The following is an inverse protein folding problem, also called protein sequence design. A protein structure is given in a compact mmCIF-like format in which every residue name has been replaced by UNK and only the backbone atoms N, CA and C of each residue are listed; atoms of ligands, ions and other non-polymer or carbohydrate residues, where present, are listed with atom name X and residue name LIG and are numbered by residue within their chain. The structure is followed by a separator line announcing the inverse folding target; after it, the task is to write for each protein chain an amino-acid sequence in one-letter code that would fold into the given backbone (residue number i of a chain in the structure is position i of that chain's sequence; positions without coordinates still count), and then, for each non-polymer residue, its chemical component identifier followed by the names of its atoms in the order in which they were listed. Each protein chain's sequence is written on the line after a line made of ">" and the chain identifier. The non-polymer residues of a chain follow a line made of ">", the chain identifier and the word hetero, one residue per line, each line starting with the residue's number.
data_IF_248820556655
#
_entry.id   IF_248820556655
#
_cell.length_a   1.000
_cell.length_b   1.000
_cell.length_c   1.000
_cell.angle_alpha   90.00
_cell.angle_beta   90.00
_cell.angle_gamma   90.00
#
_symmetry.space_group_name_H-M   'P 1'
#
loop_
_entity.id
_entity.type
_entity.pdbx_description
1 polymer ?
#
# COMPACT_ATOMS: atom_id res chain seq x y z
N UNK A 1 -100.40 0.81 -37.78
CA UNK A 1 -99.11 0.06 -38.21
C UNK A 1 -98.07 0.42 -37.08
N UNK A 2 -97.34 -0.21 -36.68
CA UNK A 2 -95.86 -0.26 -35.76
C UNK A 2 -95.90 0.72 -34.84
N UNK A 3 -96.07 0.54 -32.86
CA UNK A 3 -95.19 -0.80 -32.66
C UNK A 3 -94.39 -0.24 -31.56
N UNK A 4 -94.60 -0.39 -30.47
CA UNK A 4 -94.32 -0.65 -28.72
C UNK A 4 -92.38 0.48 -28.60
N UNK A 5 -92.15 1.00 -27.69
CA UNK A 5 -91.36 1.62 -27.28
C UNK A 5 -90.69 0.55 -26.29
N UNK A 6 -89.03 0.34 -26.32
CA UNK A 6 -88.54 -0.05 -25.24
C UNK A 6 -86.73 0.74 -25.50
N UNK A 7 -87.07 0.99 -23.88
CA UNK A 7 -85.61 1.49 -23.32
C UNK A 7 -84.10 0.77 -23.61
N UNK A 8 -83.00 0.77 -23.94
CA UNK A 8 -81.83 0.73 -23.23
C UNK A 8 -80.30 2.05 -23.11
N UNK A 9 -79.96 2.39 -21.94
CA UNK A 9 -79.37 2.97 -21.86
C UNK A 9 -77.48 2.66 -22.44
N UNK A 10 -77.44 3.53 -23.23
CA UNK A 10 -75.47 2.84 -23.45
C UNK A 10 -74.82 4.02 -23.41
N UNK A 11 -73.96 3.93 -22.06
CA UNK A 11 -72.62 4.50 -22.02
C UNK A 11 -72.15 5.31 -22.93
N UNK A 12 -72.11 6.84 -22.41
CA UNK A 12 -70.90 7.94 -23.17
C UNK A 12 -70.31 7.62 -22.16
N UNK A 13 -69.05 7.83 -22.12
CA UNK A 13 -67.56 8.22 -21.48
C UNK A 13 -67.38 6.58 -21.23
N UNK A 14 -66.28 5.91 -21.92
CA UNK A 14 -64.38 5.37 -21.31
C UNK A 14 -64.14 4.90 -22.60
N UNK A 15 -62.90 5.85 -22.87
CA UNK A 15 -61.63 5.45 -23.80
C UNK A 15 -60.52 6.42 -24.36
N UNK A 16 -60.91 7.51 -23.87
CA UNK A 16 -59.78 8.61 -23.89
C UNK A 16 -58.81 8.58 -22.54
N UNK A 17 -58.39 8.15 -22.18
CA UNK A 17 -58.01 7.89 -20.86
C UNK A 17 -56.61 7.19 -20.84
N UNK A 18 -56.64 6.39 -21.80
CA UNK A 18 -55.36 5.19 -21.97
C UNK A 18 -54.20 5.70 -22.71
N UNK A 19 -54.21 6.38 -23.04
CA UNK A 19 -52.59 7.20 -23.88
C UNK A 19 -51.93 7.95 -23.16
N UNK A 20 -51.71 8.81 -21.81
CA UNK A 20 -51.35 9.97 -20.95
C UNK A 20 -50.80 9.07 -19.85
N UNK A 21 -50.60 7.66 -20.02
CA UNK A 21 -50.07 6.88 -18.47
C UNK A 21 -48.97 6.07 -19.00
N UNK A 22 -48.68 6.28 -19.95
CA UNK A 22 -47.68 5.34 -20.81
C UNK A 22 -46.46 5.92 -21.48
N UNK A 23 -45.83 7.05 -20.52
CA UNK A 23 -45.02 8.01 -21.27
C UNK A 23 -44.15 8.74 -19.28
N UNK A 24 -43.97 7.66 -18.53
CA UNK A 24 -42.72 7.57 -16.98
C UNK A 24 -42.72 6.62 -16.73
N UNK A 25 -42.57 5.63 -17.30
CA UNK A 25 -41.66 4.52 -17.07
C UNK A 25 -41.20 3.67 -17.99
N UNK A 26 -40.03 4.69 -18.37
CA UNK A 26 -38.44 4.82 -19.26
C UNK A 26 -37.25 5.18 -18.62
N UNK A 27 -36.88 5.09 -16.99
CA UNK A 27 -35.99 5.37 -16.66
C UNK A 27 -35.55 3.58 -16.98
N UNK A 28 -34.36 3.68 -18.08
CA UNK A 28 -33.68 2.66 -18.79
C UNK A 28 -32.90 2.56 -17.33
N UNK A 29 -32.76 1.35 -16.71
CA UNK A 29 -31.94 1.04 -16.12
C UNK A 29 -30.54 0.69 -16.86
N UNK A 30 -29.36 1.83 -16.56
CA UNK A 30 -28.51 1.25 -17.03
C UNK A 30 -27.75 0.36 -16.86
N UNK A 31 -27.11 -0.65 -17.33
CA UNK A 31 -26.29 -1.61 -17.17
C UNK A 31 -25.71 -1.15 -16.03
N UNK A 32 -25.35 -2.07 -14.70
CA UNK A 32 -24.65 -1.25 -14.17
C UNK A 32 -22.91 -1.85 -14.64
N UNK A 33 -22.65 -0.62 -15.22
CA UNK A 33 -20.96 -1.14 -15.62
C UNK A 33 -20.19 -1.36 -14.46
N UNK A 34 -18.96 -2.28 -14.06
CA UNK A 34 -18.35 -2.79 -13.48
C UNK A 34 -17.42 -1.56 -13.04
N UNK A 35 -17.75 -1.27 -11.57
CA UNK A 35 -16.68 -0.05 -11.40
C UNK A 35 -14.95 0.11 -11.47
N UNK A 36 -14.89 0.86 -11.89
CA UNK A 36 -13.37 0.60 -12.15
C UNK A 36 -12.52 0.73 -11.34
N UNK A 37 -11.41 -0.26 -11.12
CA UNK A 37 -10.42 -0.93 -10.09
C UNK A 37 -9.38 0.13 -9.63
N UNK A 38 -9.35 0.35 -8.29
CA UNK A 38 -8.50 1.60 -7.90
C UNK A 38 -7.17 1.64 -8.25
N UNK A 39 -6.94 0.21 -8.38
CA UNK A 39 -5.59 0.01 -9.23
C UNK A 39 -4.96 0.75 -10.39
N UNK A 40 -5.69 0.26 -11.27
CA UNK A 40 -5.95 1.03 -12.73
C UNK A 40 -6.08 2.41 -12.57
N UNK A 41 -6.71 3.25 -11.87
CA UNK A 41 -7.17 4.54 -12.13
C UNK A 41 -5.76 5.40 -11.15
N UNK A 42 -5.54 4.85 -10.26
CA UNK A 42 -4.03 5.49 -9.63
C UNK A 42 -2.44 4.88 -9.98
N UNK A 43 -2.34 3.94 -10.41
CA UNK A 43 -1.67 3.24 -11.68
C UNK A 43 -1.59 3.96 -13.09
N UNK A 44 -2.33 4.84 -13.12
CA UNK A 44 -2.57 5.59 -14.73
C UNK A 44 -1.59 7.20 -14.34
N UNK A 45 -1.92 7.49 -13.03
CA UNK A 45 -1.56 8.80 -12.70
C UNK A 45 0.20 8.47 -13.19
N UNK A 46 0.65 9.87 -13.50
CA UNK A 46 2.44 10.00 -13.83
C UNK A 46 3.44 10.99 -12.85
N UNK A 47 2.03 12.33 -11.97
CA UNK A 47 2.58 12.70 -11.23
C UNK A 47 1.62 12.86 -9.87
N UNK A 48 2.27 13.07 -8.72
CA UNK A 48 1.48 13.39 -7.71
C UNK A 48 0.59 14.16 -7.58
N UNK A 49 -0.20 14.52 -6.84
CA UNK A 49 -0.73 15.28 -6.42
C UNK A 49 -1.02 16.69 -6.11
N UNK A 50 -0.69 17.71 -6.91
CA UNK A 50 -0.06 19.24 -6.62
C UNK A 50 -0.60 19.57 -4.97
N UNK A 51 -0.97 19.68 -4.03
CA UNK A 51 -1.23 19.56 -2.83
C UNK A 51 -0.30 19.52 -1.50
N UNK A 52 -0.68 19.96 -0.62
CA UNK A 52 -0.01 19.89 1.20
C UNK A 52 0.33 17.98 1.55
N UNK A 53 1.68 17.70 1.74
CA UNK A 53 1.69 16.38 1.82
C UNK A 53 0.68 15.58 3.32
N UNK A 54 0.43 14.93 2.76
CA UNK A 54 -0.46 13.80 3.77
C UNK A 54 -0.87 12.55 3.17
N UNK A 55 -1.15 11.32 4.25
CA UNK A 55 -1.08 9.92 4.20
C UNK A 55 -2.23 9.72 5.05
N UNK A 56 -3.23 9.08 3.55
CA UNK A 56 -4.75 8.96 4.18
C UNK A 56 -5.19 7.37 3.86
N UNK A 57 -5.78 7.26 5.01
CA UNK A 57 -5.99 5.35 4.79
C UNK A 57 -5.05 4.62 6.13
N UNK A 58 -5.02 3.21 5.57
CA UNK A 58 -4.29 2.78 5.87
C UNK A 58 -2.87 1.95 5.14
N UNK A 59 -1.86 1.33 5.16
CA UNK A 59 -0.65 1.40 4.54
C UNK A 59 -1.06 0.03 3.66
N UNK A 60 -2.60 -0.08 3.11
CA UNK A 60 -2.65 -1.44 1.77
C UNK A 60 -3.99 -1.18 2.06
N UNK A 61 -4.43 -0.14 2.29
CA UNK A 61 -5.83 0.43 1.79
C UNK A 61 -6.13 2.26 2.15
N UNK A 62 -5.64 2.95 1.27
CA UNK A 62 -5.00 4.56 0.90
C UNK A 62 -4.38 4.69 0.17
N UNK A 63 -4.45 6.36 0.03
CA UNK A 63 -3.42 7.06 -0.83
C UNK A 63 -2.44 8.22 0.01
N UNK A 64 -1.91 8.75 -0.93
CA UNK A 64 -1.51 10.32 -0.59
C UNK A 64 -1.36 10.93 -1.35
N UNK A 65 -1.30 12.14 -0.60
CA UNK A 65 -0.90 13.53 -1.86
C UNK A 65 0.20 14.36 -1.20
N UNK A 66 0.71 15.27 -2.27
CA UNK A 66 2.02 16.06 -2.16
C UNK A 66 2.99 15.25 -1.54
N UNK A 67 3.03 14.20 -2.03
CA UNK A 67 4.55 13.13 -2.16
C UNK A 67 5.81 13.90 -3.48
N UNK A 68 6.73 13.11 -3.11
CA UNK A 68 8.15 13.89 -3.57
C UNK A 68 8.61 12.63 -4.10
N UNK A 69 8.98 12.99 -5.34
CA UNK A 69 10.14 11.73 -5.35
C UNK A 69 11.43 11.47 -4.82
N UNK A 70 12.05 10.57 -4.68
CA UNK A 70 13.55 10.65 -4.34
C UNK A 70 14.57 10.80 -6.08
N UNK A 71 15.72 11.57 -6.08
CA UNK A 71 16.36 11.24 -7.75
C UNK A 71 16.59 10.16 -7.65
N UNK A 72 16.62 10.07 -9.05
CA UNK A 72 17.13 8.87 -9.56
C UNK A 72 18.34 8.19 -9.40
N UNK A 73 19.05 9.02 -9.06
CA UNK A 73 20.73 9.04 -8.93
C UNK A 73 20.62 10.18 -7.49
N UNK A 74 21.29 9.21 -6.37
CA UNK A 74 22.27 9.89 -5.41
C UNK A 74 23.66 8.94 -5.07
N UNK A 75 24.49 10.34 -4.16
CA UNK A 75 25.46 9.97 -3.66
C UNK A 75 26.00 8.50 -3.30
N UNK A 76 25.08 7.91 -2.50
CA UNK A 76 25.15 6.26 -1.89
C UNK A 76 23.05 5.66 -2.81
N UNK A 77 22.79 6.16 -3.47
CA UNK A 77 21.87 5.27 -3.74
C UNK A 77 21.70 5.27 -5.38
N UNK A 78 20.98 4.41 -5.87
CA UNK A 78 20.49 4.47 -7.24
C UNK A 78 18.46 3.68 -7.06
N UNK A 79 17.72 4.71 -8.24
CA UNK A 79 16.60 4.05 -7.54
C UNK A 79 16.51 2.56 -9.05
N UNK A 80 16.02 1.29 -8.39
CA UNK A 80 15.88 0.46 -9.43
C UNK A 80 14.18 0.27 -10.01
N UNK A 81 13.90 -0.20 -11.51
CA UNK A 81 13.03 -0.09 -11.94
C UNK A 81 12.41 0.99 -12.33
N UNK A 82 12.92 2.09 -12.71
CA UNK A 82 12.74 3.58 -13.05
C UNK A 82 11.20 3.80 -13.93
N UNK A 83 10.90 2.49 -14.46
CA UNK A 83 9.85 2.69 -15.71
C UNK A 83 8.81 2.49 -15.05
N UNK A 84 8.83 1.76 -13.53
CA UNK A 84 7.56 1.30 -12.93
C UNK A 84 7.02 2.71 -12.52
N UNK A 85 7.42 3.87 -12.28
CA UNK A 85 6.95 5.08 -11.79
C UNK A 85 6.99 4.97 -10.29
N UNK A 86 7.36 4.28 -9.72
CA UNK A 86 7.27 3.91 -8.05
C UNK A 86 8.29 4.98 -6.88
N UNK A 87 9.02 5.73 -7.51
CA UNK A 87 10.22 6.71 -6.41
C UNK A 87 9.28 7.55 -5.84
N UNK A 88 8.35 7.50 -5.37
CA UNK A 88 7.28 8.62 -5.17
C UNK A 88 7.13 8.32 -3.47
N UNK A 89 6.97 9.48 -2.44
CA UNK A 89 6.37 8.97 -0.70
C UNK A 89 6.45 10.47 -0.52
N UNK A 90 5.96 10.04 0.80
CA UNK A 90 6.10 11.22 2.06
C UNK A 90 7.13 11.97 1.73
N UNK A 91 7.54 13.37 1.76
CA UNK A 91 8.49 13.71 2.13
C UNK A 91 9.67 13.37 3.32
N UNK A 92 9.08 12.81 4.31
CA UNK A 92 9.54 12.34 5.48
C UNK A 92 10.35 10.93 5.07
N UNK A 93 9.03 10.25 4.54
CA UNK A 93 9.96 8.53 4.27
C UNK A 93 11.20 9.09 2.73
N UNK A 94 11.30 10.06 2.02
CA UNK A 94 12.01 10.30 0.90
C UNK A 94 13.50 10.87 2.07
N UNK A 95 13.33 11.56 2.77
CA UNK A 95 14.13 12.13 3.45
C UNK A 95 15.04 11.08 4.40
N UNK A 96 14.07 10.38 4.63
CA UNK A 96 14.83 9.06 5.52
C UNK A 96 15.42 7.96 4.60
N UNK A 97 15.05 7.22 3.13
CA UNK A 97 15.71 7.18 2.91
C UNK A 97 16.88 8.03 1.89
N UNK A 98 17.03 8.90 2.11
CA UNK A 98 18.42 9.45 1.72
C UNK A 98 19.34 9.24 2.68
N UNK A 99 18.71 9.75 4.07
CA UNK A 99 19.65 10.13 5.37
C UNK A 99 20.16 8.10 5.73
N UNK A 100 19.28 7.59 5.22
CA UNK A 100 19.62 5.91 5.48
C UNK A 100 20.98 5.50 4.24
N UNK A 101 21.04 6.03 3.15
CA UNK A 101 22.15 6.08 2.05
C UNK A 101 23.38 6.03 2.86
N UNK A 102 23.12 7.74 3.05
CA UNK A 102 24.21 8.43 3.68
C UNK A 102 25.02 7.59 5.11
N UNK A 103 24.20 7.30 5.87
CA UNK A 103 24.54 6.48 7.44
C UNK A 103 24.76 5.23 7.08
N UNK A 104 24.07 4.38 5.85
CA UNK A 104 24.77 2.96 6.03
C UNK A 104 25.86 2.79 4.94
N UNK A 105 26.37 3.86 4.59
CA UNK A 105 27.54 4.09 3.99
C UNK A 105 28.54 4.86 5.04
N UNK A 106 28.17 5.34 5.52
CA UNK A 106 29.34 5.35 6.42
C UNK A 106 29.42 4.45 7.70
N UNK A 107 28.45 3.49 7.95
CA UNK A 107 28.75 1.96 8.41
C UNK A 107 28.91 1.02 7.48
N UNK A 108 29.57 1.47 6.93
CA UNK A 108 30.69 0.59 5.11
C UNK A 108 29.77 0.02 4.61
N UNK A 109 28.66 0.31 4.15
CA UNK A 109 27.20 -0.15 3.18
C UNK A 109 27.60 0.20 2.08
N UNK A 110 28.10 -0.33 0.58
CA UNK A 110 27.98 0.39 -0.64
C UNK A 110 27.20 1.93 -0.93
N UNK A 111 25.79 1.57 -0.57
CA UNK A 111 25.16 2.32 -0.88
C UNK A 111 23.70 1.50 -0.93
N UNK A 112 22.46 2.07 -1.32
CA UNK A 112 21.24 2.07 -1.53
C UNK A 112 20.86 1.30 -2.97
N UNK A 113 20.63 0.51 -3.32
CA UNK A 113 19.57 -0.22 -4.67
C UNK A 113 18.04 0.09 -4.24
N UNK A 114 17.26 1.35 -4.33
CA UNK A 114 16.33 1.52 -3.72
C UNK A 114 15.16 1.07 -4.64
N UNK A 115 14.00 0.37 -4.45
CA UNK A 115 12.87 -0.52 -4.94
C UNK A 115 11.85 0.38 -5.05
N UNK A 116 10.35 -0.22 -4.77
CA UNK A 116 9.40 0.16 -4.88
C UNK A 116 9.21 1.16 -3.34
N UNK A 117 8.19 2.30 -3.83
CA UNK A 117 8.17 3.50 -2.76
C UNK A 117 7.03 3.32 -2.66
N UNK A 118 6.00 4.23 -3.12
CA UNK A 118 5.17 4.13 -3.67
C UNK A 118 4.74 4.74 -5.11
N UNK A 119 3.38 4.80 -5.98
CA UNK A 119 3.24 5.38 -7.01
C UNK A 119 2.55 7.03 -6.67
N UNK A 120 3.04 7.91 -8.02
CA UNK A 120 2.79 9.30 -7.80
C UNK A 120 1.32 9.61 -6.53
N UNK A 121 0.28 9.04 -6.65
CA UNK A 121 -0.98 9.10 -5.85
C UNK A 121 -0.60 8.24 -4.90
N UNK A 122 0.30 7.48 -4.78
CA UNK A 122 -0.48 6.25 -3.81
C UNK A 122 -1.30 5.24 -4.49
N UNK A 123 -2.18 4.53 -3.15
CA UNK A 123 -3.40 3.71 -4.08
C UNK A 123 -2.90 2.10 -4.06
N UNK A 124 -3.81 1.34 -4.65
CA UNK A 124 -3.41 0.30 -4.72
C UNK A 124 -2.36 -0.03 -6.02
N UNK A 125 -1.24 -0.85 -6.17
CA UNK A 125 -0.54 -0.92 -7.32
C UNK A 125 -0.77 -2.16 -7.75
N UNK A 126 -0.50 -1.41 -9.50
CA UNK A 126 -0.90 -2.91 -10.31
C UNK A 126 -0.16 -3.78 -10.41
N UNK A 127 0.58 -4.01 -9.77
CA UNK A 127 1.54 -5.62 -9.45
C UNK A 127 2.47 -4.78 -7.64
N UNK A 128 3.33 -6.30 -7.62
CA UNK A 128 3.81 -6.29 -6.73
C UNK A 128 3.32 -6.32 -5.08
N UNK A 129 3.58 -5.45 -4.29
CA UNK A 129 3.31 -5.60 -2.75
C UNK A 129 1.49 -5.26 -2.43
N UNK A 130 0.82 -5.80 -1.63
CA UNK A 130 0.23 -4.95 -1.22
C UNK A 130 -0.15 -3.74 -0.01
N UNK A 131 0.85 -3.30 0.36
CA UNK A 131 0.84 -1.97 0.88
C UNK A 131 1.21 -0.72 -0.57
N UNK A 132 2.56 0.48 0.66
CA UNK A 132 2.76 1.26 -0.83
C UNK A 132 2.00 1.78 -1.19
N UNK A 133 0.62 2.28 -0.51
CA UNK A 133 -0.67 3.02 -1.05
C UNK A 133 -0.38 4.49 -0.24
N UNK A 134 0.21 4.52 0.64
CA UNK A 134 0.42 5.90 1.37
C UNK A 134 1.38 6.87 1.75
N UNK A 135 2.83 6.29 0.87
CA UNK A 135 3.62 7.13 0.60
C UNK A 135 4.84 6.85 2.10
N UNK A 136 4.42 5.64 2.89
CA UNK A 136 5.30 5.70 4.04
C UNK A 136 5.92 4.16 4.29
N UNK A 137 6.02 3.53 2.80
CA UNK A 137 6.77 2.38 3.10
C UNK A 137 8.21 2.25 1.82
N UNK A 138 8.89 1.59 1.71
CA UNK A 138 9.79 1.48 1.13
C UNK A 138 10.63 0.03 1.16
N UNK A 139 11.10 -0.60 -0.45
CA UNK A 139 12.10 -1.57 -0.68
C UNK A 139 13.44 -1.00 -0.84
N UNK A 140 14.43 -1.60 -0.13
CA UNK A 140 15.59 -1.37 -0.20
C UNK A 140 16.17 -2.66 -0.66
N UNK A 141 17.05 -2.99 -1.29
CA UNK A 141 17.22 -4.35 -1.77
C UNK A 141 18.60 -4.52 -0.89
N UNK A 142 18.83 -5.81 -0.72
CA UNK A 142 19.77 -6.27 0.15
C UNK A 142 21.03 -6.62 -0.58
N UNK A 143 21.00 -6.32 -1.80
CA UNK A 143 22.18 -6.24 -3.05
C UNK A 143 22.88 -5.44 -2.73
N UNK A 144 24.29 -5.51 -2.70
CA UNK A 144 24.83 -4.42 -2.43
C UNK A 144 25.05 -3.41 -3.62
N UNK A 145 25.15 -2.26 -3.77
CA UNK A 145 25.08 -1.15 -4.71
C UNK A 145 26.08 -1.68 -5.48
N UNK A 146 26.90 -1.56 -6.61
CA UNK A 146 28.16 -1.66 -7.15
C UNK A 146 28.89 -0.11 -7.05
N UNK A 147 30.21 -0.40 -7.05
CA UNK A 147 31.02 0.61 -7.14
C UNK A 147 31.20 1.20 -8.52
N UNK A 148 30.33 1.17 -9.13
CA UNK A 148 30.19 2.11 -10.50
C UNK A 148 28.54 2.27 -10.61
N UNK A 149 28.36 3.51 -11.42
CA UNK A 149 26.92 3.81 -11.51
C UNK A 149 26.21 2.74 -12.50
N UNK A 150 24.94 2.71 -12.18
CA UNK A 150 24.18 1.79 -13.30
C UNK A 150 23.80 2.18 -14.15
N UNK A 151 23.59 1.82 -15.68
CA UNK A 151 22.32 2.21 -16.35
C UNK A 151 21.19 2.39 -16.12
N UNK A 152 20.68 2.87 -16.35
CA UNK A 152 18.77 2.93 -16.73
C UNK A 152 18.36 1.39 -16.98
N UNK A 153 19.34 1.08 -18.03
CA UNK A 153 18.90 -0.79 -18.68
C UNK A 153 18.98 -1.49 -17.54
N UNK A 154 20.27 -1.06 -17.06
CA UNK A 154 20.63 -2.12 -16.20
C UNK A 154 19.96 -1.72 -14.79
N UNK A 155 19.43 -0.76 -14.19
CA UNK A 155 17.96 -1.03 -13.28
C UNK A 155 17.00 -1.37 -13.21
N UNK A 156 16.77 -1.39 -15.08
CA UNK A 156 15.54 -2.51 -14.80
C UNK A 156 15.56 -3.83 -15.01
N UNK A 157 16.64 -4.22 -15.86
CA UNK A 157 16.73 -5.58 -15.40
C UNK A 157 17.96 -6.04 -14.74
N UNK A 158 18.57 -5.47 -13.94
CA UNK A 158 19.96 -6.09 -13.08
C UNK A 158 18.74 -6.89 -11.98
N UNK A 159 18.81 -8.61 -11.40
CA UNK A 159 18.14 -8.80 -10.39
C UNK A 159 19.12 -8.68 -9.22
N UNK A 160 17.84 -9.01 -8.37
CA UNK A 160 18.53 -9.45 -6.77
C UNK A 160 18.80 -10.21 -6.33
N UNK A 161 20.35 -10.13 -5.56
CA UNK A 161 20.31 -11.07 -5.03
C UNK A 161 19.34 -11.59 -4.16
N UNK A 162 18.93 -13.27 -4.32
CA UNK A 162 18.03 -13.61 -3.35
C UNK A 162 18.98 -14.15 -2.36
N UNK A 163 18.85 -13.69 -0.56
CA UNK A 163 19.72 -14.29 0.25
C UNK A 163 19.14 -15.36 1.33
N UNK A 164 18.01 -15.62 0.64
CA UNK A 164 17.22 -16.64 1.05
C UNK A 164 16.81 -18.11 0.33
N UNK A 165 17.53 -19.18 0.99
CA UNK A 165 17.08 -20.56 0.17
C UNK A 165 15.36 -20.71 0.45
N UNK A 166 14.86 -21.23 -1.07
CA UNK A 166 13.30 -21.11 -0.74
C UNK A 166 12.88 -22.37 -0.33
N UNK A 167 13.63 -23.54 0.22
CA UNK A 167 13.03 -24.66 0.81
C UNK A 167 13.21 -24.80 2.53
N UNK A 168 14.42 -24.06 2.69
CA UNK A 168 14.50 -24.15 4.17
C UNK A 168 14.44 -22.86 4.87
N UNK A 169 14.32 -21.87 3.89
CA UNK A 169 13.53 -20.37 4.40
C UNK A 169 14.75 -20.02 5.37
N UNK A 170 16.32 -20.27 5.24
CA UNK A 170 17.18 -19.96 5.44
C UNK A 170 17.94 -18.96 5.25
N UNK A 171 18.97 -18.27 5.89
CA UNK A 171 19.89 -17.32 4.55
C UNK A 171 21.21 -18.36 4.12
N UNK A 172 21.74 -18.05 2.98
CA UNK A 172 22.42 -18.92 2.14
C UNK A 172 23.71 -17.84 2.82
N UNK A 173 24.06 -18.71 3.92
CA UNK A 173 25.82 -17.82 4.58
C UNK A 173 26.79 -17.59 3.86
N UNK A 174 27.00 -17.90 2.73
CA UNK A 174 28.19 -17.69 1.55
C UNK A 174 28.12 -16.27 0.97
N UNK A 175 26.25 -15.54 0.67
CA UNK A 175 25.83 -14.76 0.52
C UNK A 175 25.95 -13.20 1.80
N UNK A 176 25.97 -13.56 2.90
CA UNK A 176 25.83 -13.34 4.17
C UNK A 176 26.87 -12.10 4.40
N UNK A 177 27.21 -11.10 3.96
CA UNK A 177 28.41 -10.21 5.28
C UNK A 177 27.68 -9.13 6.34
N UNK A 178 28.49 -8.99 7.24
CA UNK A 178 27.99 -8.43 8.09
C UNK A 178 27.43 -7.22 7.77
N UNK A 179 27.95 -6.02 6.63
CA UNK A 179 26.86 -5.23 6.31
C UNK A 179 25.82 -4.98 6.17
N UNK A 180 24.72 -6.37 6.44
CA UNK A 180 23.22 -6.99 6.15
C UNK A 180 22.90 -6.14 7.41
N UNK A 181 23.66 -7.12 8.37
CA UNK A 181 23.39 -6.59 10.20
C UNK A 181 23.62 -4.81 10.47
N UNK A 182 24.79 -4.22 9.56
CA UNK A 182 24.44 -3.04 10.01
C UNK A 182 23.68 -2.19 9.48
N UNK A 183 23.30 -2.31 8.14
CA UNK A 183 22.26 -1.72 7.43
C UNK A 183 21.12 -1.77 7.98
N UNK A 184 20.47 -2.94 8.84
CA UNK A 184 19.09 -3.15 9.29
C UNK A 184 19.14 -2.52 10.56
N UNK A 185 20.22 -2.41 11.67
CA UNK A 185 20.02 -2.14 12.25
C UNK A 185 19.99 -0.73 12.21
N UNK A 186 20.64 0.26 11.40
CA UNK A 186 20.73 1.39 11.11
C UNK A 186 19.54 2.22 10.68
N UNK A 187 18.37 1.25 9.68
CA UNK A 187 17.20 1.46 9.35
C UNK A 187 16.64 1.60 10.83
N UNK A 188 16.67 0.29 11.63
CA UNK A 188 16.02 0.37 12.45
C UNK A 188 15.85 1.08 14.16
N UNK A 189 17.21 2.22 13.76
CA UNK A 189 17.52 3.21 14.75
C UNK A 189 16.51 4.06 14.83
N UNK A 190 16.28 4.31 13.62
CA UNK A 190 15.44 5.68 13.36
C UNK A 190 13.80 5.94 14.19
N UNK A 191 13.57 6.84 14.46
CA UNK A 191 12.41 7.56 15.40
C UNK A 191 10.86 6.90 14.38
N UNK A 192 11.02 7.31 13.39
CA UNK A 192 10.21 7.29 12.14
C UNK A 192 9.34 5.68 12.06
N UNK A 193 11.01 4.91 11.98
CA UNK A 193 10.49 3.37 11.04
C UNK A 193 9.92 2.89 12.58
N UNK A 194 8.72 2.31 11.92
CA UNK A 194 8.15 1.55 12.94
C UNK A 194 8.09 -0.22 12.69
N UNK A 195 8.40 -0.22 11.54
CA UNK A 195 8.64 -1.72 11.18
C UNK A 195 9.49 -1.79 9.70
N UNK A 196 10.74 -2.89 10.06
CA UNK A 196 11.26 -3.70 9.02
C UNK A 196 11.00 -5.00 8.49
N UNK A 197 9.94 -4.95 7.46
CA UNK A 197 9.66 -6.88 6.89
C UNK A 197 10.88 -7.40 6.12
N UNK A 198 11.42 -8.30 6.80
CA UNK A 198 12.10 -9.21 6.02
C UNK A 198 11.80 -11.06 5.91
N UNK A 199 12.20 -11.53 5.13
CA UNK A 199 12.35 -13.16 5.54
C UNK A 199 12.46 -13.47 6.43
N UNK A 200 11.80 -14.41 7.30
CA UNK A 200 12.11 -15.44 8.34
C UNK A 200 13.52 -15.88 8.73
N UNK A 201 14.36 -16.18 7.83
CA UNK A 201 15.68 -16.87 7.97
C UNK A 201 16.79 -15.51 8.05
N UNK A 202 16.49 -14.42 7.33
CA UNK A 202 17.42 -12.84 8.21
C UNK A 202 16.79 -12.75 9.05
N UNK A 203 15.46 -12.80 9.73
CA UNK A 203 15.35 -12.36 10.98
C UNK A 203 15.76 -13.17 11.73
N UNK A 204 16.37 -14.67 11.57
CA UNK A 204 16.45 -15.60 12.21
C UNK A 204 18.30 -15.59 12.21
N UNK A 205 18.76 -15.43 11.54
CA UNK A 205 19.93 -15.26 10.93
C UNK A 205 20.81 -13.93 12.11
N UNK A 206 20.02 -12.90 12.26
CA UNK A 206 20.02 -11.90 13.21
C UNK A 206 19.90 -12.22 14.67
N UNK A 207 18.97 -13.00 15.28
CA UNK A 207 18.47 -13.53 16.37
C UNK A 207 19.88 -14.17 16.82
N UNK A 208 20.34 -15.21 15.50
CA UNK A 208 21.17 -16.21 16.24
C UNK A 208 22.64 -15.52 16.39
N UNK A 209 22.93 -14.32 15.88
CA UNK A 209 24.62 -13.61 15.32
C UNK A 209 24.06 -11.88 16.03
N UNK A 210 23.24 -11.33 16.32
CA UNK A 210 23.42 -10.17 17.19
C UNK A 210 23.97 -10.11 18.80
N UNK A 211 24.71 -9.92 19.22
CA UNK A 211 25.00 -10.04 21.02
C UNK A 211 25.13 -8.37 21.11
N UNK A 212 24.81 -8.09 22.27
CA UNK A 212 24.83 -6.89 22.85
C UNK A 212 23.56 -6.45 22.84
N UNK A 213 23.50 -5.47 22.46
CA UNK A 213 21.86 -4.17 22.36
C UNK A 213 21.01 -4.98 21.35
N UNK A 214 19.83 -5.58 21.45
CA UNK A 214 19.34 -6.63 20.51
C UNK A 214 17.82 -5.49 21.08
N UNK A 215 17.54 -4.66 21.28
CA UNK A 215 16.30 -3.53 21.54
C UNK A 215 15.47 -3.51 19.84
N UNK A 216 16.37 -3.11 19.23
CA UNK A 216 16.13 -2.55 17.68
C UNK A 216 15.73 -3.82 16.66
N UNK A 217 16.06 -5.40 17.21
CA UNK A 217 15.39 -6.36 16.55
C UNK A 217 13.78 -6.42 16.67
N UNK A 218 13.12 -5.73 17.94
CA UNK A 218 11.74 -5.69 17.93
C UNK A 218 10.94 -5.29 16.59
N UNK A 219 11.66 -4.31 15.84
CA UNK A 219 10.56 -3.25 14.77
C UNK A 219 11.49 -4.49 13.54
N UNK A 220 11.97 -5.33 13.31
CA UNK A 220 12.42 -6.07 12.53
C UNK A 220 11.46 -7.36 12.72
N UNK A 221 10.31 -7.55 11.75
CA UNK A 221 9.93 -8.82 11.90
C UNK A 221 9.47 -9.58 10.39
N UNK A 222 9.54 -10.75 10.83
CA UNK A 222 9.39 -11.59 9.79
C UNK A 222 8.15 -11.50 8.97
N UNK A 223 8.01 -12.08 7.69
CA UNK A 223 7.10 -11.58 6.32
C UNK A 223 7.49 -12.65 5.61
N UNK A 224 6.37 -13.20 4.77
CA UNK A 224 6.29 -13.64 3.63
C UNK A 224 7.41 -12.90 2.45
N UNK A 225 7.97 -14.02 1.66
CA UNK A 225 8.66 -13.17 0.58
C UNK A 225 10.05 -12.68 1.51
N UNK A 226 10.19 -11.24 0.71
CA UNK A 226 11.45 -10.65 1.40
C UNK A 226 12.85 -11.12 1.28
N UNK A 227 13.13 -11.90 0.37
CA UNK A 227 14.51 -13.09 -0.02
C UNK A 227 15.40 -12.05 -0.33
N UNK A 228 15.40 -10.74 -0.85
CA UNK A 228 16.07 -10.25 -1.63
C UNK A 228 16.27 -8.53 -1.24
N UNK A 229 15.34 -8.36 -0.58
CA UNK A 229 15.04 -6.81 0.09
C UNK A 229 14.28 -6.46 1.59
N UNK A 230 14.61 -5.57 2.63
CA UNK A 230 13.84 -5.48 3.10
C UNK A 230 13.14 -4.42 3.18
N UNK A 231 11.70 -4.52 4.04
CA UNK A 231 10.82 -3.27 3.28
C UNK A 231 10.75 -2.37 4.51
N UNK A 232 10.59 -1.51 4.28
CA UNK A 232 10.84 -0.16 5.37
C UNK A 232 9.62 0.07 5.79
N UNK A 233 9.18 0.67 6.92
CA UNK A 233 7.75 1.24 7.37
C UNK A 233 7.69 2.17 7.97
N UNK A 234 7.78 3.35 7.97
CA UNK A 234 7.69 4.35 8.98
C UNK A 234 5.99 5.29 9.73
N UNK A 235 5.84 5.38 10.63
CA UNK A 235 4.80 5.70 11.04
C UNK A 235 4.09 6.74 10.26
N UNK A 236 2.70 7.53 10.84
CA UNK A 236 1.75 8.39 10.22
C UNK A 236 2.57 9.41 10.92
N UNK A 237 2.81 10.38 10.10
CA UNK A 237 3.61 11.95 10.29
C UNK A 237 2.47 12.79 10.26
N UNK A 238 3.15 13.76 11.35
CA UNK A 238 2.75 15.26 11.34
C UNK A 238 1.70 15.50 9.98
N UNK A 239 0.63 16.00 9.84
CA UNK A 239 -0.17 17.10 8.88
C UNK A 239 -1.12 15.66 8.48
N UNK A 240 -1.54 14.92 8.39
CA UNK A 240 -1.99 13.45 8.09
C UNK A 240 -2.86 12.49 8.98
N UNK A 241 -4.02 14.34 9.45
CA UNK A 241 -5.18 13.71 10.24
C UNK A 241 -6.14 12.16 9.79
N UNK A 242 -5.81 11.98 8.87
CA UNK A 242 -6.48 10.83 8.15
C UNK A 242 -5.79 9.30 8.14
N UNK A 243 -4.36 9.30 8.62
CA UNK A 243 -3.58 8.58 8.66
C UNK A 243 -3.70 7.69 9.89
N UNK A 244 -3.82 5.74 9.24
CA UNK A 244 -4.27 4.77 10.50
C UNK A 244 -3.01 4.52 10.56
N UNK A 245 -2.43 4.74 12.03
CA UNK A 245 -1.65 3.61 13.06
C UNK A 245 -1.65 2.44 12.61
N UNK A 246 -0.58 1.18 12.11
CA UNK A 246 -0.74 0.29 12.83
C UNK A 246 -0.62 -0.24 14.30
N UNK A 247 -0.59 -1.01 15.09
CA UNK A 247 -0.99 -1.73 16.47
C UNK A 247 0.53 -1.96 16.64
N UNK A 248 1.47 -1.49 17.77
CA UNK A 248 3.03 -1.52 18.44
C UNK A 248 3.16 -2.98 17.71
N UNK A 249 4.40 -2.97 17.12
CA UNK A 249 5.19 -4.32 17.36
C UNK A 249 4.89 -5.02 19.04
N UNK A 250 4.72 -6.49 19.28
CA UNK A 250 4.86 -7.07 20.31
C UNK A 250 6.34 -6.76 21.02
N UNK A 251 6.22 -6.34 22.29
CA UNK A 251 7.36 -6.55 22.57
C UNK A 251 8.61 -7.77 22.92
N UNK A 252 9.92 -7.49 23.51
CA UNK A 252 10.78 -8.03 23.52
C UNK A 252 11.50 -8.19 22.00
N UNK A 253 12.66 -9.17 21.17
CA UNK A 253 13.20 -8.86 20.04
C UNK A 253 12.82 -9.86 19.33
N UNK A 254 11.69 -10.58 19.70
CA UNK A 254 10.85 -11.36 18.24
C UNK A 254 11.90 -12.31 18.07
N UNK A 255 12.82 -12.78 18.87
CA UNK A 255 13.38 -14.13 18.80
C UNK A 255 13.18 -15.35 19.50
N UNK A 256 11.47 -15.69 19.84
CA UNK A 256 11.20 -16.56 20.64
C UNK A 256 10.39 -17.49 19.98
N UNK A 257 9.11 -18.00 20.22
CA UNK A 257 8.19 -18.98 19.79
C UNK A 257 7.69 -18.38 18.42
N UNK A 258 7.43 -17.34 18.69
CA UNK A 258 6.44 -16.26 17.15
C UNK A 258 7.74 -16.73 16.21
N UNK A 259 8.92 -16.26 16.60
CA UNK A 259 10.09 -16.75 15.20
C UNK A 259 9.84 -18.19 15.08
N UNK A 260 9.64 -19.09 15.86
CA UNK A 260 9.64 -20.78 15.43
C UNK A 260 8.92 -20.76 14.50
N UNK A 261 7.67 -20.39 14.36
CA UNK A 261 6.34 -21.01 13.88
C UNK A 261 6.60 -20.45 12.77
N UNK A 262 7.23 -19.51 12.00
CA UNK A 262 7.49 -19.75 10.31
C UNK A 262 9.12 -20.64 10.26
N UNK A 263 9.22 -21.65 10.97
CA UNK A 263 10.05 -22.73 10.90
C UNK A 263 9.16 -23.92 10.71
N UNK A 264 7.96 -23.90 10.95
CA UNK A 264 7.06 -25.16 10.93
C UNK A 264 6.02 -25.11 9.57
N UNK A 265 5.52 -25.77 9.12
CA UNK A 265 4.62 -26.17 7.92
C UNK A 265 3.47 -25.15 7.78
N UNK A 266 2.93 -25.07 8.93
CA UNK A 266 1.58 -23.83 8.98
C UNK A 266 1.80 -22.41 8.09
N UNK A 267 2.55 -21.97 8.04
CA UNK A 267 2.84 -20.61 7.36
C UNK A 267 3.16 -20.88 6.06
N UNK A 268 3.46 -22.18 5.51
CA UNK A 268 3.81 -22.06 4.37
C UNK A 268 2.96 -23.14 3.69
N UNK A 269 1.68 -23.56 4.26
CA UNK A 269 0.48 -24.05 3.49
C UNK A 269 0.21 -23.53 2.10
N UNK A 270 -0.42 -24.06 1.02
CA UNK A 270 -0.82 -23.88 -0.35
C UNK A 270 -2.09 -22.84 0.31
N UNK A 271 -2.25 -21.25 -0.18
CA UNK A 271 -3.26 -20.78 -0.09
C UNK A 271 -4.69 -21.69 -0.46
N UNK A 272 -5.48 -21.74 0.14
CA UNK A 272 -7.00 -22.93 -0.23
C UNK A 272 -7.78 -22.11 -1.53
N UNK A 273 -7.24 -21.08 -1.70
CA UNK A 273 -7.50 -20.34 -2.74
C UNK A 273 -6.94 -19.56 -3.98
N UNK A 274 -5.96 -20.31 -4.66
CA UNK A 274 -4.91 -19.77 -4.89
C UNK A 274 -5.28 -18.98 -6.21
N UNK A 275 -6.14 -19.50 -6.98
CA UNK A 275 -7.26 -18.55 -7.57
C UNK A 275 -7.64 -17.39 -7.55
N UNK A 276 -8.05 -17.65 -6.67
CA UNK A 276 -9.28 -16.46 -5.76
C UNK A 276 -8.58 -14.75 -6.36
N UNK A 277 -9.59 -13.96 -6.92
CA UNK A 277 -9.07 -12.47 -6.82
C UNK A 277 -7.98 -11.84 -5.92
N UNK A 278 -6.86 -10.93 -6.28
CA UNK A 278 -6.33 -10.75 -5.25
C UNK A 278 -7.11 -9.46 -4.64
N UNK A 279 -6.58 -8.78 -3.21
CA UNK A 279 -7.31 -7.87 -2.75
C UNK A 279 -7.35 -6.74 -3.49
N UNK A 280 -6.28 -6.12 -4.28
CA UNK A 280 -6.14 -5.22 -5.40
C UNK A 280 -6.73 -5.32 -6.89
N UNK A 281 -7.16 -6.56 -6.92
CA UNK A 281 -7.93 -6.92 -7.87
C UNK A 281 -9.61 -7.24 -7.92
N UNK A 282 -10.05 -6.59 -6.48
CA UNK A 282 -11.62 -6.86 -6.30
C UNK A 282 -11.34 -5.37 -5.79
N UNK A 283 -10.34 -4.19 -5.77
CA UNK A 283 -10.76 -2.87 -4.84
C UNK A 283 -10.98 -2.00 -5.78
N UNK A 284 -12.02 -1.41 -5.33
CA UNK A 284 -13.24 -0.28 -6.10
C UNK A 284 -12.34 1.58 -5.35
N UNK A 285 -12.61 2.33 -5.99
CA UNK A 285 -12.37 3.35 -4.99
C UNK A 285 -13.83 3.95 -4.41
N UNK A 286 -14.86 3.07 -3.87
CA UNK A 286 -15.71 3.11 -2.83
C UNK A 286 -14.95 1.95 -1.65
N UNK A 287 -13.74 0.82 -2.25
CA UNK A 287 -13.38 0.55 -1.45
C UNK A 287 -12.28 1.40 -0.06
N UNK A 288 -11.82 2.69 -1.00
CA UNK A 288 -11.32 3.63 -0.01
C UNK A 288 -11.27 4.50 0.68
N UNK A 289 -10.92 5.69 1.42
CA UNK A 289 -10.97 6.62 2.47
C UNK A 289 -11.47 7.43 0.98
N UNK A 290 -12.99 8.03 1.64
CA UNK A 290 -13.05 8.92 0.39
C UNK A 290 -12.67 10.06 0.31
N UNK A 291 -11.42 10.23 0.88
CA UNK A 291 -10.37 11.60 0.46
C UNK A 291 -9.73 11.38 -0.59
N UNK A 292 -10.05 10.26 -1.04
CA UNK A 292 -8.75 9.41 -2.15
C UNK A 292 -8.91 9.72 -3.65
N UNK A 293 -10.38 10.02 -3.36
CA UNK A 293 -11.32 10.85 -4.68
C UNK A 293 -10.43 12.36 -4.73
N UNK A 294 -10.46 13.11 -3.71
CA UNK A 294 -9.82 14.65 -4.20
C UNK A 294 -8.60 14.12 -4.55
N UNK A 295 -7.36 13.34 -4.27
CA UNK A 295 -6.35 12.91 -4.00
C UNK A 295 -6.14 12.76 -6.03
N UNK A 296 -7.06 11.63 -6.09
CA UNK A 296 -7.11 10.83 -7.65
C UNK A 296 -6.96 12.31 -8.49
N UNK A 297 -8.25 13.29 -8.23
CA UNK A 297 -8.70 14.17 -9.13
C UNK A 297 -7.76 15.23 -9.31
N UNK A 298 -7.04 15.61 -8.16
CA UNK A 298 -6.05 16.86 -7.64
C UNK A 298 -5.24 17.18 -9.04
N UNK A 299 -4.71 18.28 -8.78
CA UNK A 299 -4.04 19.04 -10.05
C UNK A 299 -2.63 18.44 -10.13
N UNK A 300 -1.90 18.57 -11.36
CA UNK A 300 -0.81 17.63 -11.13
C UNK A 300 0.23 18.98 -11.10
N UNK A 301 1.50 18.91 -10.59
CA UNK A 301 2.56 19.72 -10.66
C UNK A 301 3.11 19.85 -12.11
N UNK A 302 3.64 21.08 -12.17
CA UNK A 302 4.49 21.73 -13.84
C UNK A 302 5.25 20.91 -14.39
N UNK A 303 6.04 19.47 -13.31
CA UNK A 303 6.95 18.82 -14.11
C UNK A 303 7.17 17.64 -12.53
N UNK A 304 7.69 16.55 -12.77
CA UNK A 304 8.41 15.91 -11.90
C UNK A 304 9.59 16.26 -11.23
N UNK A 305 10.22 17.20 -11.88
CA UNK A 305 11.67 17.82 -11.39
C UNK A 305 11.31 18.85 -10.50
N UNK A 306 10.08 19.83 -10.69
CA UNK A 306 9.45 20.46 -9.66
C UNK A 306 9.64 19.84 -8.48
N UNK A 307 9.08 18.46 -8.24
CA UNK A 307 8.94 18.00 -6.86
C UNK A 307 9.73 16.50 -6.76
N UNK A 308 11.03 16.57 -7.20
CA UNK A 308 11.97 15.89 -6.65
C UNK A 308 13.07 16.67 -5.39
N UNK A 309 13.04 15.78 -4.72
CA UNK A 309 13.66 16.07 -3.40
C UNK A 309 15.08 16.12 -3.66
N UNK A 310 15.09 17.02 -2.92
CA UNK A 310 17.16 17.24 -3.50
C UNK A 310 17.83 18.22 -2.20
N UNK A 311 17.76 17.29 -0.99
CA UNK A 311 18.37 17.64 0.28
C UNK A 311 17.49 19.09 1.44
N UNK A 312 17.54 20.18 1.18
CA UNK A 312 17.91 20.88 1.46
C UNK A 312 15.90 21.81 1.39
N UNK A 313 15.03 20.98 1.62
CA UNK A 313 13.88 21.14 1.90
C UNK A 313 12.85 21.11 0.61
N UNK A 314 11.85 20.63 0.74
CA UNK A 314 11.01 20.47 -0.38
C UNK A 314 10.35 21.64 -0.39
N UNK A 315 10.56 22.99 -1.19
CA UNK A 315 9.63 23.99 -1.93
C UNK A 315 8.30 23.13 -1.67
N UNK A 316 7.39 23.09 -0.52
CA UNK A 316 6.47 22.55 -0.79
C UNK A 316 5.85 23.64 -1.42
N UNK A 317 4.87 23.29 -2.48
CA UNK A 317 4.07 24.60 -3.24
C UNK A 317 3.24 24.95 -2.04
N UNK A 318 2.94 25.89 -1.85
CA UNK A 318 1.84 26.93 -1.04
C UNK A 318 0.35 25.62 -1.87
N UNK A 319 0.00 24.80 -1.30
CA UNK A 319 -0.97 23.94 -2.34
C UNK A 319 -1.80 23.65 -1.17
N UNK A 320 -3.29 23.80 -1.34
CA UNK A 320 -4.34 23.82 -0.60
C UNK A 320 -4.07 22.36 0.02
N UNK A 321 -4.36 22.26 0.87
CA UNK A 321 -4.74 21.12 2.03
C UNK A 321 -6.29 20.76 1.57
N UNK A 322 -6.06 19.41 1.17
CA UNK A 322 -7.32 18.94 -0.06
C UNK A 322 -8.30 18.42 1.45
N UNK A 323 -9.29 19.74 1.83
CA UNK A 323 -10.01 19.32 3.13
C UNK A 323 -11.43 18.57 2.55
N UNK A 324 -12.04 17.48 3.26
CA UNK A 324 -13.54 17.16 3.13
C UNK A 324 -14.46 17.34 2.41
N UNK A 325 -14.35 16.01 1.44
CA UNK A 325 -15.59 15.93 0.26
C UNK A 325 -16.55 16.07 1.58
N UNK A 326 -17.49 16.38 1.21
CA UNK A 326 -19.09 16.43 1.82
C UNK A 326 -19.67 15.08 2.20
N UNK A 327 -19.85 15.02 3.60
CA UNK A 327 -20.48 13.30 3.62
C UNK A 327 -22.15 13.54 3.16
N UNK A 328 -22.20 12.50 1.91
CA UNK A 328 -23.49 12.08 1.87
C UNK A 328 -24.68 11.81 2.51
N UNK A 329 -25.46 12.75 2.45
CA UNK A 329 -26.45 12.62 3.68
C UNK A 329 -26.89 10.71 3.94
N UNK A 330 -27.11 10.51 5.39
CA UNK A 330 -27.14 9.80 5.87
C UNK A 330 -28.56 8.66 5.03
N UNK A 331 -28.52 7.76 4.10
CA UNK A 331 -29.88 7.36 3.47
C UNK A 331 -30.14 5.98 4.73
N UNK A 332 -30.62 5.32 5.57
CA UNK A 332 -30.88 4.24 5.91
C UNK A 332 -31.37 3.44 5.20
N UNK A 333 -30.08 2.78 4.95
CA UNK A 333 -30.27 1.53 4.10
C UNK A 333 -30.21 0.52 5.35
N UNK A 334 -31.78 -0.06 5.85
CA UNK A 334 -32.18 -1.31 6.71
C UNK A 334 -31.82 -2.73 5.25
N UNK A 335 -30.77 -3.44 5.58
CA UNK A 335 -30.53 -4.59 5.08
C UNK A 335 -29.22 -4.99 3.79
N UNK A 336 -28.19 -4.86 4.44
CA UNK A 336 -26.75 -5.26 3.98
C UNK A 336 -26.33 -6.61 5.25
N UNK A 337 -26.73 -7.18 4.21
CA UNK A 337 -26.15 -9.01 5.99
C UNK A 337 -24.53 -8.08 6.06
N UNK A 338 -24.23 -8.54 7.26
CA UNK A 338 -23.18 -8.57 7.77
C UNK A 338 -22.01 -9.82 6.92
N UNK A 339 -20.51 -8.96 6.27
CA UNK A 339 -19.78 -10.04 5.93
C UNK A 339 -18.80 -10.22 7.05
N UNK A 340 -18.71 -12.00 7.10
CA UNK A 340 -18.19 -12.54 8.51
C UNK A 340 -16.85 -12.01 8.34
N UNK A 341 -16.57 -11.77 10.29
CA UNK A 341 -15.74 -11.41 10.83
C UNK A 341 -14.16 -11.49 10.35
N UNK A 342 -14.05 -12.49 9.77
CA UNK A 342 -12.44 -13.29 8.81
C UNK A 342 -12.04 -12.39 8.13
N UNK A 343 -12.52 -11.38 7.77
CA UNK A 343 -11.95 -10.56 6.52
C UNK A 343 -11.52 -9.19 6.67
N UNK A 344 -11.62 -8.77 8.38
CA UNK A 344 -11.49 -7.28 8.18
C UNK A 344 -9.97 -7.35 8.65
N UNK A 345 -9.49 -6.06 7.54
CA UNK A 345 -8.05 -5.83 8.71
C UNK A 345 -7.87 -5.33 9.35
N UNK A 346 -8.89 -5.07 10.53
CA UNK A 346 -9.30 -4.23 11.39
C UNK A 346 -9.57 -4.87 13.06
N UNK A 347 -9.57 -6.68 12.81
CA UNK A 347 -9.99 -7.27 13.77
C UNK A 347 -8.76 -6.92 15.12
N UNK A 348 -9.83 -6.72 16.22
CA UNK A 348 -8.89 -6.71 17.56
C UNK A 348 -7.99 -7.99 17.78
N UNK A 349 -6.73 -8.24 18.01
CA UNK A 349 -6.08 -9.19 18.54
C UNK A 349 -6.68 -9.64 19.70
N UNK A 350 -7.21 -10.92 20.34
CA UNK A 350 -7.65 -11.18 21.55
C UNK A 350 -5.76 -11.27 22.67
N UNK A 351 -6.32 -10.73 23.79
CA UNK A 351 -5.06 -11.12 24.22
C UNK A 351 -5.32 -12.99 24.95
N UNK A 352 -4.48 -13.64 24.03
CA UNK A 352 -4.15 -15.16 24.99
C UNK A 352 -2.46 -15.19 23.82
N UNK A 353 -2.15 -15.56 25.61
CA UNK A 353 -0.05 -15.99 25.42
C UNK A 353 0.62 -15.22 24.31
N UNK A 354 1.90 -15.76 24.21
CA UNK A 354 2.55 -15.00 22.67
C UNK A 354 1.97 -15.40 21.94
N UNK A 355 1.56 -14.10 21.03
CA UNK A 355 0.57 -14.12 19.59
C UNK A 355 1.38 -14.25 18.45
N UNK A 356 1.30 -15.03 17.92
CA UNK A 356 1.49 -16.34 17.12
C UNK A 356 1.24 -14.87 15.96
N UNK A 357 2.15 -15.05 14.96
CA UNK A 357 1.88 -14.27 13.46
C UNK A 357 0.48 -14.14 13.06
N UNK A 358 -0.28 -13.84 12.50
CA UNK A 358 -1.58 -14.47 11.51
C UNK A 358 -1.09 -14.79 10.14
N UNK A 359 -1.84 -16.06 10.16
CA UNK A 359 -1.88 -16.91 8.93
C UNK A 359 -1.58 -15.71 7.59
N UNK A 360 -0.82 -16.23 6.41
CA UNK A 360 -1.12 -15.15 4.97
C UNK A 360 -2.22 -14.78 5.07
N UNK A 361 -2.24 -13.63 4.79
CA UNK A 361 -3.28 -12.82 4.31
C UNK A 361 -3.36 -13.27 3.34
N UNK A 362 -4.92 -13.78 2.26
CA UNK A 362 -5.07 -13.67 0.82
C UNK A 362 -4.74 -12.89 0.56
N UNK A 363 -4.36 -13.16 -0.41
CA UNK A 363 -3.23 -12.26 -1.33
C UNK A 363 -4.15 -10.89 -1.95
#
# INVERSE_FOLDING_TARGET
>A
MKMLKRSLPGRTLLLTAALAVLALTGLAARPAAAEELAKNLFGAKKLPALAAPQSIGFYSKGCFAGGVAIPLDGPKWEVMRPSRNRRWGHPTMIALIEKLSRDAAADGWPGLLVGDISQPRGGPMLSGHASHQIGLDADIWLTPMPDRKLSIEQRENMSATLLVDEKTHLVKDALWVPGHMRLLRRAASYAEVERILVNPGIKKKLCDTVKGDRAWLRKVRPFWGHDYHFHIRIGCQPGSPNCKAQENTAPGDGCDQSLAWWFTEEPWRPNKNPDGPKARDVMTMASLPAACQAVLDGPDPASAEAVTYYGDGVPVAAAPVLTKAPSPARASASGAAALPASVSAFAATPEIGIPLPRPRPGN
#
